data_IF_754789393951
#
_entry.id   IF_754789393951
#
_cell.length_a   1.000
_cell.length_b   1.000
_cell.length_c   1.000
_cell.angle_alpha   90.00
_cell.angle_beta   90.00
_cell.angle_gamma   90.00
#
_symmetry.space_group_name_H-M   'P 1'
#
loop_
_entity.id
_entity.type
_entity.pdbx_description
1 polymer ?
#
# COMPACT_ATOMS: atom_id res chain seq x y z
N UNK A 1 21.10 4.39 12.88
CA UNK A 1 21.27 5.96 12.61
C UNK A 1 21.12 6.43 13.29
N UNK A 2 21.10 7.64 13.80
CA UNK A 2 20.58 8.57 14.69
C UNK A 2 19.52 9.20 13.94
N UNK A 3 18.41 9.66 14.76
CA UNK A 3 17.33 10.60 14.01
C UNK A 3 17.21 11.19 15.50
N UNK A 4 17.18 12.40 15.74
CA UNK A 4 16.77 13.01 16.65
C UNK A 4 17.64 12.68 18.04
N UNK A 5 18.69 12.18 18.13
CA UNK A 5 19.96 11.52 19.60
C UNK A 5 18.76 10.44 19.79
N UNK A 6 18.26 9.74 19.06
CA UNK A 6 17.91 8.22 19.23
C UNK A 6 18.69 7.33 18.29
N UNK A 7 19.49 6.61 18.90
CA UNK A 7 19.84 5.08 17.78
C UNK A 7 18.58 4.39 17.34
N UNK A 8 18.26 4.60 16.08
CA UNK A 8 17.17 3.67 15.54
C UNK A 8 17.29 2.70 14.87
N UNK A 9 17.46 1.14 15.31
CA UNK A 9 18.25 0.13 14.69
C UNK A 9 17.54 -0.26 13.60
N UNK A 10 17.39 0.04 12.91
CA UNK A 10 15.97 0.32 11.55
C UNK A 10 16.41 -1.33 10.70
N UNK A 11 16.88 -1.44 10.90
CA UNK A 11 17.36 -2.99 10.32
C UNK A 11 16.42 -4.43 11.69
N UNK A 12 16.86 -4.00 12.47
CA UNK A 12 16.45 -4.68 13.70
C UNK A 12 15.10 -4.54 13.86
N UNK A 13 14.11 -3.39 13.63
CA UNK A 13 13.31 -2.81 13.80
C UNK A 13 12.04 -3.41 12.37
N UNK A 14 12.53 -3.20 11.33
CA UNK A 14 12.12 -4.53 10.00
C UNK A 14 12.21 -5.66 10.39
N UNK A 15 13.23 -6.40 10.65
CA UNK A 15 13.12 -7.64 10.94
C UNK A 15 12.21 -8.37 12.21
N UNK A 16 12.30 -7.08 12.90
CA UNK A 16 11.04 -7.87 14.43
C UNK A 16 9.63 -7.12 13.89
N UNK A 17 9.47 -6.62 12.83
CA UNK A 17 8.07 -5.92 12.55
C UNK A 17 7.88 -7.24 11.49
N UNK A 18 8.24 -7.82 10.43
CA UNK A 18 8.36 -8.69 9.91
C UNK A 18 7.88 -10.22 10.58
N UNK A 19 8.99 -10.30 11.70
CA UNK A 19 8.50 -11.49 12.57
C UNK A 19 6.77 -11.63 13.25
N UNK A 20 7.55 -10.74 14.13
CA UNK A 20 6.06 -9.95 15.16
C UNK A 20 4.46 -9.95 14.68
N UNK A 21 4.93 -9.43 13.78
CA UNK A 21 3.38 -8.84 12.31
C UNK A 21 3.02 -9.54 11.42
N UNK A 22 4.03 -10.95 11.07
CA UNK A 22 4.08 -11.35 9.69
C UNK A 22 2.36 -11.71 9.56
N UNK A 23 1.31 -11.88 10.41
CA UNK A 23 0.01 -11.85 9.76
C UNK A 23 -0.30 -10.80 9.11
N UNK A 24 -0.40 -9.43 9.73
CA UNK A 24 -0.53 -7.91 9.10
C UNK A 24 0.00 -7.57 7.70
N UNK A 25 1.44 -8.21 7.32
CA UNK A 25 1.92 -8.30 6.19
C UNK A 25 2.14 -8.82 5.36
N UNK A 26 1.12 -10.00 5.78
CA UNK A 26 0.49 -11.06 4.58
C UNK A 26 -0.34 -10.38 4.21
N UNK A 27 -1.71 -9.70 5.29
CA UNK A 27 -2.93 -8.97 5.02
C UNK A 27 -2.59 -7.78 4.13
N UNK A 28 -1.43 -7.75 4.36
CA UNK A 28 -0.85 -6.01 3.60
C UNK A 28 -1.11 -6.41 1.97
N UNK A 29 -0.18 -7.17 1.97
CA UNK A 29 0.05 -8.05 0.60
C UNK A 29 -0.80 -8.55 -0.22
N UNK A 30 -2.09 -9.36 0.49
CA UNK A 30 -3.18 -10.06 0.10
C UNK A 30 -4.06 -8.47 -0.70
N UNK A 31 -4.08 -7.29 0.24
CA UNK A 31 -5.36 -6.53 0.50
C UNK A 31 -5.19 -5.82 -0.71
N UNK A 32 -3.37 -5.13 -0.69
CA UNK A 32 -2.89 -4.34 -2.14
C UNK A 32 -3.08 -5.50 -3.79
N UNK A 33 -2.84 -6.59 -3.17
CA UNK A 33 -2.81 -7.03 -4.61
C UNK A 33 -4.56 -7.13 -5.12
N UNK A 34 -5.29 -7.45 -4.13
CA UNK A 34 -6.95 -7.38 -4.42
C UNK A 34 -7.57 -5.89 -4.75
N UNK A 35 -6.55 -5.23 -4.35
CA UNK A 35 -7.16 -3.45 -4.59
C UNK A 35 -6.24 -3.16 -5.77
N UNK A 36 -5.59 -3.82 -6.02
CA UNK A 36 -4.53 -3.49 -7.10
C UNK A 36 -5.40 -4.02 -8.80
N UNK A 37 -5.75 -5.22 -8.37
CA UNK A 37 -6.45 -6.01 -9.74
C UNK A 37 -8.30 -5.63 -9.67
N UNK A 38 -8.13 -4.83 -8.64
CA UNK A 38 -10.25 -4.35 -8.68
C UNK A 38 -10.05 -3.03 -8.95
N UNK A 39 -8.84 -2.19 -8.99
CA UNK A 39 -8.49 -0.78 -9.63
C UNK A 39 -8.35 -1.13 -11.43
N UNK A 40 -7.40 -2.48 -11.73
CA UNK A 40 -7.70 -2.69 -12.69
C UNK A 40 -8.34 -2.82 -13.50
N UNK A 41 -9.66 -3.71 -13.10
CA UNK A 41 -11.02 -3.55 -13.37
C UNK A 41 -11.68 -2.60 -13.57
N UNK A 42 -11.81 -1.72 -12.54
CA UNK A 42 -12.62 -0.88 -12.51
C UNK A 42 -12.56 0.60 -13.46
N UNK A 43 -11.27 0.35 -13.68
CA UNK A 43 -10.43 1.36 -15.50
C UNK A 43 -10.74 0.63 -16.33
N UNK A 44 -10.74 -0.47 -16.46
CA UNK A 44 -11.34 -1.26 -17.90
C UNK A 44 -12.94 -1.15 -18.55
N UNK A 45 -13.91 -1.18 -16.81
CA UNK A 45 -15.29 -1.27 -17.47
C UNK A 45 -15.35 0.30 -17.80
N UNK A 46 -14.77 1.16 -16.98
CA UNK A 46 -15.47 2.63 -16.08
C UNK A 46 -14.49 3.30 -16.98
N UNK A 47 -13.38 3.58 -17.43
CA UNK A 47 -12.62 4.02 -17.78
C UNK A 47 -11.68 4.56 -16.96
N UNK A 48 -9.84 4.69 -17.15
CA UNK A 48 -9.25 5.39 -16.55
C UNK A 48 -9.50 6.81 -15.99
N UNK A 49 -10.45 7.85 -16.84
CA UNK A 49 -10.44 8.90 -16.18
C UNK A 49 -11.43 9.05 -14.71
N UNK A 50 -12.23 8.07 -14.84
CA UNK A 50 -12.89 7.83 -13.21
C UNK A 50 -12.45 7.50 -11.83
N UNK A 51 -10.96 7.19 -12.06
CA UNK A 51 -10.29 7.03 -10.59
C UNK A 51 -10.23 8.24 -9.98
N UNK A 52 -10.59 7.94 -8.97
CA UNK A 52 -10.60 9.13 -8.14
C UNK A 52 -8.71 9.57 -7.18
N UNK A 53 -8.53 8.40 -7.35
CA UNK A 53 -6.65 8.70 -6.95
C UNK A 53 -5.62 9.44 -8.27
N UNK A 54 -5.61 10.50 -8.00
CA UNK A 54 -4.96 11.51 -9.39
C UNK A 54 -3.64 10.67 -9.67
N UNK A 55 -2.70 10.32 -8.67
CA UNK A 55 -1.39 9.73 -8.75
C UNK A 55 -1.63 8.41 -9.75
N UNK A 56 -2.40 7.54 -9.18
CA UNK A 56 -2.91 6.31 -10.11
C UNK A 56 -3.57 6.73 -11.24
N UNK A 57 -4.27 7.52 -11.55
CA UNK A 57 -5.02 7.86 -12.79
C UNK A 57 -3.73 8.60 -13.51
N UNK A 58 -2.94 9.52 -12.87
CA UNK A 58 -1.60 10.16 -13.99
C UNK A 58 -1.05 9.20 -14.26
N UNK A 59 -0.31 7.83 -13.76
CA UNK A 59 0.10 6.78 -13.69
C UNK A 59 -0.19 5.83 -14.43
N UNK A 60 -1.10 5.88 -14.92
CA UNK A 60 -2.27 4.73 -15.80
C UNK A 60 -2.49 5.60 -16.90
N UNK A 61 -2.42 6.77 -17.40
CA UNK A 61 -2.55 7.37 -18.50
C UNK A 61 -1.01 7.54 -19.09
N UNK A 62 0.17 7.70 -18.35
CA UNK A 62 1.76 7.72 -18.91
C UNK A 62 2.07 6.39 -19.17
N UNK A 63 2.22 5.64 -17.98
CA UNK A 63 3.22 4.17 -17.91
C UNK A 63 2.10 2.81 -18.44
N UNK A 64 0.67 3.07 -19.02
CA UNK A 64 -0.14 2.23 -19.20
C UNK A 64 -0.93 1.71 -18.22
N UNK A 65 -2.09 1.29 -18.37
CA UNK A 65 -3.09 0.93 -17.25
C UNK A 65 -2.92 0.06 -16.15
N UNK A 66 -1.99 -1.55 -16.38
CA UNK A 66 -1.50 -1.97 -15.52
C UNK A 66 -0.37 -1.53 -14.53
N UNK A 67 0.88 -1.12 -15.21
CA UNK A 67 2.11 -0.51 -14.79
C UNK A 67 1.62 0.46 -14.01
N UNK A 68 1.16 1.32 -14.56
CA UNK A 68 0.57 2.39 -13.45
C UNK A 68 -0.17 2.27 -12.27
N UNK A 69 -1.33 1.13 -12.22
CA UNK A 69 -1.70 0.96 -10.76
C UNK A 69 -1.08 0.28 -10.04
N UNK A 70 -0.05 -0.93 -10.56
CA UNK A 70 0.67 -1.93 -9.91
C UNK A 70 1.75 -0.45 -9.05
N UNK A 71 2.40 0.29 -9.93
CA UNK A 71 3.18 1.49 -9.32
C UNK A 71 2.98 2.18 -8.19
N UNK A 72 1.39 2.92 -8.78
CA UNK A 72 0.76 3.48 -7.46
C UNK A 72 0.44 2.59 -6.64
N UNK A 73 0.28 1.56 -6.84
CA UNK A 73 -0.54 0.68 -4.98
C UNK A 73 1.36 0.84 -4.56
N UNK A 74 2.48 -0.05 -5.43
CA UNK A 74 3.66 0.19 -4.75
C UNK A 74 4.31 0.94 -3.70
N UNK A 75 3.82 2.08 -3.73
CA UNK A 75 3.97 3.24 -2.64
C UNK A 75 3.55 3.26 -1.32
N UNK A 76 2.17 2.41 -1.49
CA UNK A 76 1.99 2.30 0.35
C UNK A 76 2.32 1.01 0.77
N UNK A 77 3.22 0.17 -0.07
CA UNK A 77 3.88 -1.28 0.52
C UNK A 77 5.29 -0.32 1.02
N UNK A 78 6.12 0.61 0.04
CA UNK A 78 7.12 1.53 0.46
C UNK A 78 6.88 2.05 2.04
N UNK A 79 5.83 2.82 1.81
CA UNK A 79 5.28 3.53 3.20
C UNK A 79 5.69 2.69 4.39
N UNK A 80 4.70 1.52 4.28
CA UNK A 80 4.99 0.53 4.99
C UNK A 80 6.22 -0.11 5.55
N UNK A 81 7.11 -0.35 4.69
CA UNK A 81 8.44 -0.70 5.07
C UNK A 81 9.10 0.53 6.19
N UNK A 82 9.04 1.71 5.01
CA UNK A 82 10.05 2.60 5.72
C UNK A 82 9.21 2.88 7.16
N UNK A 83 7.59 3.04 7.66
CA UNK A 83 7.59 3.42 8.86
C UNK A 83 7.56 2.34 9.86
N UNK A 84 7.84 1.28 9.51
CA UNK A 84 8.06 -0.36 10.27
C UNK A 84 9.31 -0.47 10.52
N UNK A 85 10.54 0.43 9.62
CA UNK A 85 11.86 0.62 10.39
C UNK A 85 12.04 1.76 10.76
N UNK A 86 11.53 2.46 10.44
CA UNK A 86 11.02 4.12 11.70
C UNK A 86 11.31 3.31 13.10
N UNK A 87 9.58 2.96 13.13
CA UNK A 87 9.27 2.06 14.49
C UNK A 87 8.28 0.93 14.96
N UNK A 88 9.16 0.53 15.26
CA UNK A 88 8.31 -1.22 15.66
C UNK A 88 6.99 -0.84 16.64
N UNK A 89 6.80 -0.16 16.85
CA UNK A 89 5.91 0.63 18.12
C UNK A 89 4.75 0.67 17.32
N UNK A 90 5.01 1.54 16.69
CA UNK A 90 3.96 2.26 15.08
C UNK A 90 3.33 1.11 14.11
N UNK A 91 4.55 0.47 13.59
CA UNK A 91 4.14 -0.69 12.87
C UNK A 91 3.33 -1.39 12.46
N UNK A 92 2.45 -1.58 13.75
CA UNK A 92 1.01 -1.86 13.90
C UNK A 92 0.02 -1.63 12.99
N UNK A 93 -0.07 -0.16 13.56
CA UNK A 93 -1.21 0.73 13.38
C UNK A 93 -0.99 0.95 12.26
N UNK A 94 0.34 1.12 11.79
CA UNK A 94 0.46 1.36 10.00
C UNK A 94 0.11 0.59 9.24
N UNK A 95 0.22 -0.86 9.19
CA UNK A 95 0.18 -2.06 8.78
C UNK A 95 -1.46 -2.28 9.00
N UNK A 96 -2.11 -2.13 9.81
CA UNK A 96 -3.79 -1.92 10.24
C UNK A 96 -4.03 -1.04 9.39
N UNK A 97 -4.07 0.28 9.48
CA UNK A 97 -4.48 1.28 8.53
C UNK A 97 -4.01 0.81 6.97
N UNK A 98 -2.90 0.97 6.43
CA UNK A 98 -2.71 0.72 4.65
C UNK A 98 -3.28 -0.63 4.66
N UNK A 99 -3.40 -1.57 5.60
CA UNK A 99 -4.56 -2.51 4.80
C UNK A 99 -5.81 -2.25 4.80
N UNK A 100 -6.65 -1.93 5.47
CA UNK A 100 -7.77 -0.78 5.68
C UNK A 100 -8.13 0.16 4.57
N UNK A 101 -7.21 0.85 4.31
CA UNK A 101 -7.38 1.49 3.23
C UNK A 101 -7.25 1.02 1.48
N UNK A 102 -6.61 -0.23 1.66
CA UNK A 102 -6.61 -1.08 0.47
C UNK A 102 -8.31 -1.73 0.18
N UNK A 103 -8.34 -2.34 1.36
CA UNK A 103 -9.78 -3.13 1.40
C UNK A 103 -10.60 -2.06 1.62
N UNK A 104 -10.72 -0.86 1.72
CA UNK A 104 -11.97 0.61 1.49
C UNK A 104 -11.55 0.88 0.09
N UNK A 105 -10.44 0.90 -0.71
CA UNK A 105 -10.38 1.14 -2.35
C UNK A 105 -10.78 0.28 -2.77
N UNK A 106 -10.35 -0.94 -2.58
CA UNK A 106 -11.16 -2.60 -3.48
C UNK A 106 -12.34 -2.10 -3.20
N UNK A 107 -13.32 -2.24 -1.93
CA UNK A 107 -14.71 -1.91 -1.75
C UNK A 107 -15.45 -1.19 -2.58
N UNK A 108 -14.87 -0.01 -2.44
CA UNK A 108 -15.52 0.91 -3.46
C UNK A 108 -15.28 0.76 -5.12
N UNK A 109 -14.14 0.53 -5.22
CA UNK A 109 -13.94 -0.53 -7.24
C UNK A 109 -14.80 -1.57 -7.39
N UNK A 110 -15.27 -2.43 -6.13
CA UNK A 110 -16.18 -3.42 -6.58
C UNK A 110 -17.70 -2.69 -6.51
N UNK A 111 -17.82 -1.76 -5.71
CA UNK A 111 -19.06 -1.06 -6.00
C UNK A 111 -19.55 -0.55 -7.31
N UNK A 112 -19.04 -0.06 -7.79
CA UNK A 112 -19.33 0.32 -9.51
C UNK A 112 -19.15 -0.91 -10.75
N UNK A 113 -19.06 -2.22 -10.29
CA UNK A 113 -18.41 -3.13 -11.11
C UNK A 113 -19.97 -4.13 -11.16
#
# INVERSE_FOLDING_TARGET
MMILDQQIPLRGNLKASFKRYAVLWWLLVFSQLLDSYSTVLFMQLDGISHEANFIIRWLANNLGLVTGVVLGKSFQFVVAVVFSALSLKYSRAILILLTGLNGLAAIHNFSYL
#
